data_IF_909611358583
#
_entry.id   IF_909611358583
#
_cell.length_a   1.000
_cell.length_b   1.000
_cell.length_c   1.000
_cell.angle_alpha   90.00
_cell.angle_beta   90.00
_cell.angle_gamma   90.00
#
_symmetry.space_group_name_H-M   'P 1'
#
loop_
_entity.id
_entity.type
_entity.pdbx_description
1 polymer ?
#
# COMPACT_ATOMS: atom_id res chain seq x y z
N UNK A 1 -2.52 8.19 -70.02
CA UNK A 1 -3.38 7.26 -68.63
C UNK A 1 -2.50 7.66 -67.27
N UNK A 2 -3.10 8.35 -66.24
CA UNK A 2 -2.68 8.45 -64.91
C UNK A 2 -3.14 7.13 -64.04
N UNK A 3 -2.65 6.39 -63.68
CA UNK A 3 -2.94 5.30 -62.63
C UNK A 3 -3.02 6.19 -61.42
N UNK A 4 -3.54 6.77 -60.50
CA UNK A 4 -3.46 6.86 -59.53
C UNK A 4 -2.65 6.29 -58.40
N UNK A 5 -1.66 6.11 -58.41
CA UNK A 5 -0.57 5.60 -57.06
C UNK A 5 -1.04 5.89 -56.24
N UNK A 6 -2.60 5.72 -55.02
CA UNK A 6 -2.60 6.06 -53.94
C UNK A 6 -1.74 5.99 -53.03
N UNK A 7 -1.75 6.56 -51.94
CA UNK A 7 -0.54 7.28 -51.53
C UNK A 7 -0.45 5.64 -50.46
N UNK A 8 1.08 5.38 -50.70
CA UNK A 8 1.05 4.05 -50.50
C UNK A 8 2.33 4.02 -49.04
N UNK A 9 2.14 4.92 -48.12
CA UNK A 9 2.90 5.11 -46.98
C UNK A 9 1.98 6.17 -46.57
N UNK A 10 2.28 6.52 -44.94
CA UNK A 10 1.85 7.42 -43.92
C UNK A 10 2.78 7.54 -42.95
N UNK A 11 3.03 8.89 -41.76
CA UNK A 11 3.51 8.59 -41.09
C UNK A 11 2.87 8.11 -39.89
N UNK A 12 3.29 8.00 -38.60
CA UNK A 12 2.38 7.36 -37.25
C UNK A 12 2.55 8.25 -36.41
N UNK A 13 1.19 8.21 -36.04
CA UNK A 13 0.80 9.22 -34.67
C UNK A 13 1.78 8.77 -33.28
N UNK A 14 1.47 9.31 -32.89
CA UNK A 14 1.93 9.23 -31.38
C UNK A 14 0.21 8.53 -30.96
N UNK A 15 1.09 7.44 -30.64
CA UNK A 15 -0.53 6.00 -29.81
C UNK A 15 -0.11 5.99 -28.00
N UNK A 16 0.87 6.60 -27.73
CA UNK A 16 0.88 6.27 -26.21
C UNK A 16 0.05 6.88 -25.38
N UNK A 17 -0.95 6.71 -24.67
CA UNK A 17 -2.02 7.41 -23.61
C UNK A 17 -3.03 7.25 -24.41
N UNK A 18 -3.62 6.03 -25.78
CA UNK A 18 -4.65 6.46 -26.48
C UNK A 18 -5.02 4.94 -26.40
N UNK A 19 -6.76 4.87 -26.34
CA UNK A 19 -7.29 3.88 -26.54
C UNK A 19 -6.66 2.91 -27.48
N UNK A 20 -6.43 1.79 -27.68
CA UNK A 20 -5.78 0.51 -28.36
C UNK A 20 -6.98 0.60 -29.43
N UNK A 21 -8.28 0.51 -28.92
CA UNK A 21 -9.46 0.04 -29.76
C UNK A 21 -9.70 0.82 -30.60
N UNK A 22 -8.96 2.31 -30.91
CA UNK A 22 -9.62 3.56 -31.29
C UNK A 22 -8.32 3.99 -32.58
N UNK A 23 -7.44 3.38 -31.99
CA UNK A 23 -5.68 3.54 -32.81
C UNK A 23 -5.55 1.99 -33.70
N UNK A 24 -6.66 1.11 -33.50
CA UNK A 24 -6.94 0.03 -34.47
C UNK A 24 -7.75 0.33 -35.30
N UNK A 25 -8.37 0.97 -35.26
CA UNK A 25 -9.31 1.43 -35.84
C UNK A 25 -8.77 2.26 -37.23
N UNK A 26 -8.35 3.54 -35.95
CA UNK A 26 -7.41 4.31 -37.41
C UNK A 26 -6.61 3.89 -38.17
N UNK A 27 -5.67 2.85 -37.71
CA UNK A 27 -4.67 1.89 -38.73
C UNK A 27 -5.61 1.20 -39.94
N UNK A 28 -6.57 0.70 -39.40
CA UNK A 28 -7.17 0.18 -40.20
C UNK A 28 -7.66 0.84 -41.10
N UNK A 29 -8.69 1.93 -41.17
CA UNK A 29 -8.91 3.38 -41.78
C UNK A 29 -7.76 3.65 -42.74
N UNK A 30 -6.47 3.74 -42.23
CA UNK A 30 -5.06 3.70 -43.38
C UNK A 30 -4.70 2.42 -43.91
N UNK A 31 -5.48 1.16 -44.01
CA UNK A 31 -5.04 0.63 -45.03
C UNK A 31 -4.59 -0.56 -44.56
N UNK A 32 -3.91 -0.71 -43.20
CA UNK A 32 -2.80 -1.19 -42.56
C UNK A 32 -3.33 -2.84 -42.58
N UNK A 33 -3.21 -3.48 -42.82
CA UNK A 33 -3.22 -5.29 -42.90
C UNK A 33 -3.51 -5.67 -40.98
N UNK A 34 -4.67 -5.88 -40.65
CA UNK A 34 -5.17 -6.50 -39.29
C UNK A 34 -4.04 -7.95 -38.86
N UNK A 35 -3.39 -8.80 -39.88
CA UNK A 35 -2.25 -9.41 -39.36
C UNK A 35 -1.37 -8.80 -39.06
N UNK A 36 -1.14 -7.23 -39.65
CA UNK A 36 0.44 -6.75 -39.30
C UNK A 36 0.41 -5.99 -38.04
N UNK A 37 -0.94 -5.96 -37.19
CA UNK A 37 -1.67 -4.92 -35.86
C UNK A 37 -1.65 -6.26 -35.14
N UNK A 38 -0.39 -6.17 -34.14
CA UNK A 38 -0.14 -6.86 -32.99
C UNK A 38 -0.34 -6.13 -31.49
N UNK A 39 -1.36 -7.05 -30.86
CA UNK A 39 -1.47 -6.35 -29.32
C UNK A 39 -0.84 -7.54 -28.39
N UNK A 40 -0.11 -6.84 -27.44
CA UNK A 40 0.56 -7.31 -26.48
C UNK A 40 -0.01 -7.04 -25.05
N UNK A 41 -0.50 -7.75 -24.19
CA UNK A 41 -1.17 -7.06 -23.10
C UNK A 41 -0.35 -7.39 -21.98
N UNK A 42 0.18 -5.90 -21.27
CA UNK A 42 0.67 -5.50 -19.69
C UNK A 42 -0.07 -5.47 -18.75
N UNK A 43 0.26 -5.96 -17.47
CA UNK A 43 -0.77 -6.16 -16.38
C UNK A 43 -0.12 -4.32 -15.97
N UNK A 44 -0.81 -3.59 -15.46
CA UNK A 44 -0.76 -2.17 -15.34
C UNK A 44 -2.03 -1.68 -14.08
N UNK A 45 -1.63 -0.45 -12.69
CA UNK A 45 -1.79 -0.33 -12.05
C UNK A 45 -2.29 1.29 -12.19
N UNK A 46 -1.10 1.24 -13.12
CA UNK A 46 -1.05 3.07 -12.87
C UNK A 46 -1.96 3.31 -14.41
N UNK A 47 -1.84 3.05 -15.55
CA UNK A 47 -2.70 2.43 -16.69
C UNK A 47 -3.95 2.13 -17.19
N UNK A 48 -4.85 2.86 -17.38
CA UNK A 48 -6.26 2.35 -17.20
C UNK A 48 -6.16 1.27 -18.33
N UNK A 49 -7.19 0.23 -18.13
CA UNK A 49 -7.05 -1.00 -19.24
C UNK A 49 -7.51 -0.47 -20.45
N UNK A 50 -6.81 -1.05 -21.72
CA UNK A 50 -7.33 -0.80 -23.00
C UNK A 50 -6.45 0.23 -23.22
N UNK A 51 -6.11 0.90 -22.77
CA UNK A 51 -4.70 1.99 -23.46
C UNK A 51 -3.31 1.52 -23.49
N UNK A 52 -2.74 2.05 -24.44
CA UNK A 52 -1.74 2.12 -25.11
C UNK A 52 -0.36 2.34 -24.35
N UNK A 53 0.76 1.44 -23.78
CA UNK A 53 1.81 1.49 -23.21
C UNK A 53 2.88 1.48 -24.04
N UNK A 54 3.37 1.38 -24.47
CA UNK A 54 4.31 1.10 -25.85
C UNK A 54 3.78 0.69 -27.23
N UNK A 55 4.45 1.63 -28.41
CA UNK A 55 4.62 1.29 -29.74
C UNK A 55 5.66 0.74 -30.20
N UNK A 56 5.78 -0.68 -31.12
CA UNK A 56 6.97 -0.92 -31.98
C UNK A 56 7.69 0.21 -32.97
N UNK A 57 6.96 0.88 -33.11
CA UNK A 57 7.44 1.88 -34.50
C UNK A 57 6.86 3.76 -33.50
N UNK A 58 8.10 4.23 -33.51
CA UNK A 58 8.29 5.88 -33.15
C UNK A 58 7.45 6.65 -34.02
N UNK A 59 6.70 7.54 -33.38
CA UNK A 59 5.47 8.75 -33.70
C UNK A 59 7.00 9.35 -34.81
N UNK A 60 6.16 9.38 -36.02
CA UNK A 60 6.78 10.32 -37.40
C UNK A 60 7.63 9.00 -38.17
N UNK A 61 7.34 7.47 -37.68
CA UNK A 61 8.02 6.67 -38.79
C UNK A 61 6.91 6.47 -40.00
N UNK A 62 7.52 6.46 -41.44
CA UNK A 62 6.90 6.42 -42.53
C UNK A 62 6.73 5.09 -42.54
N UNK A 63 5.56 4.55 -42.83
CA UNK A 63 5.13 3.20 -42.53
C UNK A 63 4.64 2.90 -43.84
N UNK A 64 4.99 2.11 -44.55
CA UNK A 64 4.97 1.56 -46.25
C UNK A 64 4.24 0.80 -46.22
N UNK A 65 2.82 0.48 -46.80
CA UNK A 65 1.75 -0.39 -46.86
C UNK A 65 2.30 -1.22 -47.77
N UNK A 66 3.54 -1.22 -48.87
CA UNK A 66 3.28 -2.32 -50.07
C UNK A 66 4.75 -3.45 -48.74
N UNK A 67 5.28 -3.20 -47.62
CA UNK A 67 6.41 -3.69 -46.70
C UNK A 67 5.44 -4.45 -45.46
N UNK A 68 5.42 -5.47 -45.41
CA UNK A 68 4.67 -6.37 -44.59
C UNK A 68 5.11 -6.05 -43.44
N UNK A 69 5.37 -4.77 -42.70
CA UNK A 69 5.53 -3.86 -41.57
C UNK A 69 5.12 -4.50 -40.21
N UNK A 70 5.40 -5.16 -39.72
CA UNK A 70 4.59 -5.46 -38.04
C UNK A 70 4.44 -4.15 -36.97
N UNK A 71 3.14 -3.90 -36.80
CA UNK A 71 2.78 -2.86 -35.54
C UNK A 71 2.65 -3.27 -34.36
N UNK A 72 3.28 -3.51 -33.46
CA UNK A 72 2.99 -3.96 -32.16
C UNK A 72 2.97 -2.67 -31.15
N UNK A 73 1.44 -3.20 -30.53
CA UNK A 73 0.99 -2.09 -29.26
C UNK A 73 1.16 -2.55 -28.18
N UNK A 74 1.77 -2.29 -26.89
CA UNK A 74 1.27 -2.77 -25.84
C UNK A 74 0.40 -2.24 -25.13
N UNK A 75 -0.25 -2.82 -24.73
CA UNK A 75 -1.64 -2.48 -24.12
C UNK A 75 -1.61 -2.88 -22.61
N UNK A 76 -2.21 -1.78 -21.99
CA UNK A 76 -2.09 -1.99 -20.04
C UNK A 76 -3.80 -2.88 -20.59
N UNK A 77 -3.48 -3.46 -19.44
CA UNK A 77 -4.67 -4.44 -18.80
C UNK A 77 -4.61 -4.32 -17.27
N UNK A 78 -5.86 -4.85 -16.54
CA UNK A 78 -5.92 -4.88 -15.22
C UNK A 78 -5.07 -6.05 -14.67
N UNK A 79 -4.35 -5.54 -13.44
CA UNK A 79 -3.73 -6.88 -12.46
C UNK A 79 -4.58 -7.49 -11.99
N UNK A 80 -4.35 -8.89 -12.18
CA UNK A 80 -5.47 -9.78 -11.56
C UNK A 80 -4.61 -10.37 -10.58
N UNK A 81 -3.83 -10.11 -10.41
CA UNK A 81 -2.85 -10.73 -8.86
C UNK A 81 -2.27 -10.40 -7.88
N UNK A 82 -2.21 -10.39 -7.00
CA UNK A 82 -0.98 -9.51 -6.20
C UNK A 82 -0.28 -10.87 -5.16
N UNK A 83 0.54 -10.33 -4.34
CA UNK A 83 1.28 -10.50 -3.44
C UNK A 83 0.16 -10.49 -2.27
N UNK A 84 0.24 -10.80 -1.22
CA UNK A 84 -0.32 -10.75 -0.01
C UNK A 84 0.83 -10.20 0.77
N UNK A 85 0.10 -9.34 1.75
CA UNK A 85 0.73 -8.23 2.39
C UNK A 85 0.69 -8.75 3.70
N UNK A 86 1.82 -8.16 4.37
CA UNK A 86 1.75 -9.31 5.77
C UNK A 86 1.03 -7.80 7.02
N UNK A 87 0.18 -8.59 7.47
CA UNK A 87 -1.03 -7.41 8.31
C UNK A 87 -0.85 -7.49 9.84
N UNK A 88 -0.13 -8.90 9.94
CA UNK A 88 0.16 -9.28 11.34
C UNK A 88 0.86 -7.87 12.11
N UNK A 89 0.24 -7.65 12.91
CA UNK A 89 0.24 -6.81 14.38
C UNK A 89 -0.37 -5.20 13.82
N UNK A 90 -0.86 -5.43 12.46
CA UNK A 90 -2.03 -3.84 12.03
C UNK A 90 -3.03 -4.23 12.84
N UNK A 91 -4.00 -3.11 12.74
CA UNK A 91 -5.69 -2.79 13.16
C UNK A 91 -6.10 -3.87 12.66
N UNK A 92 -7.61 -4.37 12.63
CA UNK A 92 -8.24 -4.86 11.77
C UNK A 92 -8.70 -4.22 10.55
N UNK A 93 -9.25 -2.30 11.79
CA UNK A 93 -9.72 -1.76 10.20
C UNK A 93 -8.32 -1.21 9.20
N UNK A 94 -7.29 -1.06 9.81
CA UNK A 94 -5.82 -1.10 8.92
C UNK A 94 -5.81 -2.12 7.60
N UNK A 95 -6.15 -3.15 7.59
CA UNK A 95 -6.09 -4.77 7.60
C UNK A 95 -7.07 -4.95 6.14
N UNK A 96 -7.96 -4.69 6.70
CA UNK A 96 -9.31 -4.42 5.89
C UNK A 96 -9.46 -3.39 4.77
N UNK A 97 -9.09 -2.30 4.96
CA UNK A 97 -9.03 -0.84 4.26
C UNK A 97 -8.13 -1.25 3.28
N UNK A 98 -6.50 -1.85 3.62
CA UNK A 98 -5.33 -1.55 2.78
C UNK A 98 -5.75 -2.56 1.76
N UNK A 99 -6.38 -3.65 2.38
CA UNK A 99 -6.80 -4.92 0.85
C UNK A 99 -8.30 -4.43 0.16
N UNK A 100 -9.46 -3.25 0.53
CA UNK A 100 -10.69 -2.93 -0.20
C UNK A 100 -9.74 -2.05 -1.06
N UNK A 101 -9.38 -0.95 -0.20
CA UNK A 101 -9.29 0.55 -1.15
C UNK A 101 -8.04 0.86 -1.94
N UNK A 102 -6.62 -0.27 -1.34
CA UNK A 102 -5.11 -0.22 -2.10
C UNK A 102 -5.28 -1.54 -3.34
N UNK A 103 -5.64 -2.39 -2.88
CA UNK A 103 -5.58 -3.71 -3.97
C UNK A 103 -7.11 -4.12 -4.82
N UNK A 104 -8.02 -2.96 -4.54
CA UNK A 104 -9.41 -3.20 -4.91
C UNK A 104 -9.64 -4.75 -4.67
N UNK A 105 -9.36 -5.74 -3.83
CA UNK A 105 -10.26 -6.26 -3.27
C UNK A 105 -11.92 -6.00 -2.55
N UNK A 106 -12.45 -7.04 -3.19
CA UNK A 106 -14.32 -7.25 -2.63
C UNK A 106 -13.82 -7.55 -0.96
N UNK A 107 -14.85 -6.59 -0.39
CA UNK A 107 -15.11 -7.22 1.02
C UNK A 107 -16.00 -8.72 1.06
N UNK A 108 -16.76 -9.03 0.45
CA UNK A 108 -17.21 -10.31 -0.10
C UNK A 108 -16.22 -11.68 0.03
N UNK A 109 -14.86 -10.75 -0.30
CA UNK A 109 -13.55 -12.08 -0.24
C UNK A 109 -12.79 -12.35 0.86
N UNK A 110 -13.33 -10.79 1.39
CA UNK A 110 -12.34 -11.00 2.61
C UNK A 110 -13.39 -11.59 4.29
N UNK A 111 -12.63 -12.58 4.93
CA UNK A 111 -13.48 -13.26 6.42
C UNK A 111 -12.53 -12.45 7.00
N UNK A 112 -13.32 -11.92 8.41
CA UNK A 112 -12.61 -12.01 9.86
C UNK A 112 -13.17 -12.89 10.84
N UNK A 113 -12.08 -13.39 11.41
CA UNK A 113 -12.38 -14.68 12.21
C UNK A 113 -12.34 -13.99 13.66
N UNK A 114 -12.54 -13.77 14.52
CA UNK A 114 -12.45 -13.47 15.94
C UNK A 114 -11.32 -14.78 16.50
N UNK A 115 -10.74 -14.30 17.43
CA UNK A 115 -9.73 -15.82 18.18
C UNK A 115 -9.51 -14.76 19.40
N UNK A 116 -9.22 -15.79 20.59
CA UNK A 116 -9.26 -15.49 22.01
C UNK A 116 -7.77 -15.77 22.50
N UNK A 117 -6.75 -16.54 21.16
CA UNK A 117 -5.43 -16.25 21.62
C UNK A 117 -4.84 -15.25 21.12
N UNK A 118 -3.71 -14.92 21.54
CA UNK A 118 -2.51 -14.53 21.17
C UNK A 118 -1.42 -14.34 21.46
N UNK A 119 0.06 -13.97 21.14
CA UNK A 119 1.04 -13.71 21.70
C UNK A 119 0.93 -12.47 22.44
N UNK A 120 1.60 -12.94 23.98
CA UNK A 120 1.75 -11.43 24.72
C UNK A 120 2.15 -9.93 24.43
N UNK A 121 1.57 -9.03 25.14
CA UNK A 121 1.89 -7.72 24.45
C UNK A 121 0.71 -7.25 23.18
N UNK A 122 0.05 -8.66 22.52
CA UNK A 122 -1.08 -8.08 21.68
C UNK A 122 -1.91 -7.54 22.14
N UNK A 123 -2.21 -6.01 21.25
CA UNK A 123 -3.60 -5.25 21.58
C UNK A 123 -4.73 -6.06 20.90
N UNK A 124 -6.06 -5.54 21.83
CA UNK A 124 -7.44 -5.85 21.04
C UNK A 124 -7.14 -5.25 19.74
N UNK A 125 -7.84 -5.94 18.70
CA UNK A 125 -8.52 -5.56 17.36
C UNK A 125 -7.06 -5.78 16.49
N UNK A 126 -6.42 -6.50 17.00
CA UNK A 126 -4.65 -6.73 16.29
C UNK A 126 -4.87 -8.01 15.41
N UNK A 127 -4.34 -8.13 14.51
CA UNK A 127 -4.17 -9.36 13.29
C UNK A 127 -3.27 -9.90 13.70
N UNK A 128 -3.90 -11.33 14.33
CA UNK A 128 -3.04 -12.63 15.13
C UNK A 128 -2.19 -13.67 13.48
N UNK A 129 -3.08 -13.68 12.82
CA UNK A 129 -3.09 -14.72 11.77
C UNK A 129 -3.60 -13.66 10.18
N UNK A 130 -3.19 -14.23 8.97
CA UNK A 130 -3.86 -14.49 7.93
C UNK A 130 -3.60 -15.34 7.10
N UNK A 131 -4.45 -15.49 6.06
CA UNK A 131 -4.51 -16.71 5.03
C UNK A 131 -5.24 -16.03 3.81
N UNK A 132 -4.30 -15.74 2.73
CA UNK A 132 -3.07 -16.87 2.97
C UNK A 132 -1.96 -16.13 3.64
N UNK A 133 -0.68 -16.90 3.61
CA UNK A 133 0.41 -16.20 3.90
C UNK A 133 0.92 -15.24 3.43
N UNK A 134 1.43 -14.00 4.12
CA UNK A 134 2.59 -12.96 3.52
C UNK A 134 3.41 -13.87 2.28
N UNK A 135 3.42 -12.66 0.92
CA UNK A 135 4.04 -13.43 0.24
C UNK A 135 3.14 -14.18 -1.10
N UNK A 136 2.18 -14.83 0.01
CA UNK A 136 1.56 -15.89 -0.98
C UNK A 136 0.34 -15.06 -2.24
N UNK A 137 0.25 -15.72 -3.23
CA UNK A 137 0.05 -15.22 -4.38
C UNK A 137 -2.00 -15.26 -4.08
N UNK A 138 -2.98 -13.86 -4.47
CA UNK A 138 -4.02 -13.52 -4.51
C UNK A 138 -4.55 -13.26 -5.56
N UNK A 139 -5.58 -13.64 -6.03
CA UNK A 139 -6.10 -13.60 -6.96
C UNK A 139 -6.99 -12.28 -6.91
N UNK A 140 -7.33 -11.08 -7.00
CA UNK A 140 -8.11 -10.26 -6.66
C UNK A 140 -9.71 -10.90 -6.98
N UNK A 141 -10.02 -11.59 -7.77
CA UNK A 141 -11.63 -12.49 -8.19
C UNK A 141 -11.78 -13.15 -7.32
N UNK A 142 -11.34 -14.28 -7.13
CA UNK A 142 -11.47 -15.12 -6.63
C UNK A 142 -10.59 -15.77 -5.20
N UNK A 143 -9.85 -15.43 -4.48
CA UNK A 143 -9.05 -15.49 -3.39
C UNK A 143 -10.00 -15.17 -2.09
N UNK A 144 -10.05 -15.90 -1.59
CA UNK A 144 -10.85 -15.68 0.17
C UNK A 144 -9.31 -15.22 0.71
N UNK A 145 -9.21 -14.47 1.34
CA UNK A 145 -8.65 -13.86 2.54
C UNK A 145 -9.42 -14.45 3.99
N UNK A 146 -8.53 -14.66 4.47
CA UNK A 146 -9.00 -14.94 6.07
C UNK A 146 -8.13 -13.89 7.20
N UNK A 147 -8.42 -12.88 7.85
CA UNK A 147 -7.93 -12.30 8.81
C UNK A 147 -8.50 -12.71 9.91
N UNK A 148 -7.56 -13.50 11.07
CA UNK A 148 -7.80 -13.68 12.50
C UNK A 148 -7.43 -12.36 13.32
N UNK A 149 -8.38 -11.72 14.50
CA UNK A 149 -8.33 -10.62 14.72
C UNK A 149 -8.19 -11.45 16.39
N UNK A 150 -7.58 -10.64 17.48
CA UNK A 150 -7.59 -10.60 18.55
C UNK A 150 -9.00 -10.22 19.13
N UNK A 151 -9.73 -10.60 19.81
CA UNK A 151 -9.97 -10.66 21.04
C UNK A 151 -10.45 -11.43 22.17
N UNK A 152 -10.11 -10.85 23.39
CA UNK A 152 -9.76 -11.76 24.62
C UNK A 152 -10.87 -11.66 25.34
N UNK A 153 -11.15 -13.01 25.24
CA UNK A 153 -12.66 -13.23 26.47
C UNK A 153 -12.46 -12.61 27.32
N UNK A 154 -13.25 -11.46 28.03
CA UNK A 154 -13.65 -10.61 29.03
C UNK A 154 -14.34 -11.54 30.30
N UNK A 155 -13.54 -12.11 31.37
CA UNK A 155 -14.38 -12.72 32.15
C UNK A 155 -14.72 -11.68 32.84
N UNK A 156 -16.50 -12.43 33.57
CA UNK A 156 -17.45 -11.45 33.78
C UNK A 156 -16.79 -10.66 35.56
N UNK A 157 -16.58 -8.91 35.21
CA UNK A 157 -16.27 -8.21 35.93
C UNK A 157 -16.58 -8.51 37.52
N UNK A 158 -15.78 -8.88 38.16
CA UNK A 158 -16.07 -9.00 39.95
C UNK A 158 -15.78 -7.57 40.11
N UNK A 159 -16.63 -6.68 40.05
CA UNK A 159 -16.47 -5.40 41.17
C UNK A 159 -16.19 -5.72 42.16
N UNK A 160 -15.10 -5.40 42.54
CA UNK A 160 -14.83 -5.39 44.01
C UNK A 160 -15.24 -4.04 44.54
N UNK A 161 -15.88 -3.73 44.97
CA UNK A 161 -16.55 -2.48 45.64
C UNK A 161 -15.50 -2.72 47.16
N UNK A 162 -14.61 -2.42 47.65
CA UNK A 162 -14.05 -2.07 48.93
C UNK A 162 -14.23 -1.11 49.32
N UNK A 163 -15.43 -1.51 49.89
CA UNK A 163 -16.14 -0.21 51.13
C UNK A 163 -15.31 -0.17 52.17
N UNK A 164 -14.97 1.23 52.40
CA UNK A 164 -13.97 1.36 53.60
C UNK A 164 -15.26 1.71 54.73
N UNK A 165 -15.13 1.49 55.92
CA UNK A 165 -16.40 1.89 57.04
C UNK A 165 -15.82 3.18 57.30
N UNK A 166 -16.66 4.51 57.43
CA UNK A 166 -16.51 5.38 58.04
C UNK A 166 -16.31 5.25 59.49
N UNK A 167 -15.51 6.08 60.04
CA UNK A 167 -15.02 5.86 61.67
C UNK A 167 -14.71 7.56 62.02
N UNK A 168 -15.92 8.52 62.52
CA UNK A 168 -15.97 9.86 62.79
C UNK A 168 -15.12 9.84 64.33
N UNK A 169 -14.30 10.77 64.63
CA UNK A 169 -14.04 11.07 66.24
C UNK A 169 -12.62 11.72 66.35
N UNK A 170 -13.26 13.03 66.18
CA UNK A 170 -12.52 13.87 67.62
C UNK A 170 -11.02 14.54 67.46
N UNK A 171 -10.99 15.58 66.85
CA UNK A 171 -10.01 16.64 67.39
C UNK A 171 -9.79 16.84 69.11
N UNK A 172 -9.10 17.40 69.83
CA UNK A 172 -8.21 18.62 69.70
C UNK A 172 -6.36 18.29 70.53
N UNK A 173 -5.64 18.78 69.78
CA UNK A 173 -4.79 20.16 70.62
C UNK A 173 -3.31 20.00 70.33
N UNK A 174 -2.71 21.46 69.45
CA UNK A 174 -1.61 21.66 68.97
C UNK A 174 -1.55 22.15 70.59
N UNK A 175 0.05 22.38 71.26
CA UNK A 175 0.98 23.34 71.05
C UNK A 175 2.79 22.97 70.46
N UNK A 176 3.26 23.58 69.80
CA UNK A 176 4.34 24.32 70.09
C UNK A 176 5.71 23.65 69.83
N UNK A 177 6.71 24.50 69.12
CA UNK A 177 8.20 24.81 68.74
C UNK A 177 9.52 24.22 69.02
N UNK A 178 10.53 23.99 68.50
CA UNK A 178 11.42 23.29 68.36
C UNK A 178 12.84 22.92 68.23
N UNK A 179 13.18 23.84 66.57
CA UNK A 179 14.45 24.01 66.91
C UNK A 179 15.52 22.94 66.51
N UNK A 180 15.98 23.23 65.05
CA UNK A 180 17.27 22.92 64.37
C UNK A 180 18.11 21.58 64.35
N UNK A 181 18.41 21.20 63.03
CA UNK A 181 19.51 21.32 62.08
C UNK A 181 20.26 19.59 62.29
N UNK A 182 20.95 19.25 61.00
CA UNK A 182 21.47 18.82 60.07
C UNK A 182 21.14 16.98 59.94
N UNK A 183 20.94 16.84 58.60
CA UNK A 183 21.92 17.02 57.52
C UNK A 183 21.62 16.08 56.51
N UNK A 184 21.81 16.22 54.91
CA UNK A 184 22.08 15.29 54.08
C UNK A 184 21.42 14.48 53.37
N UNK A 185 21.13 14.72 51.87
CA UNK A 185 21.12 14.21 50.76
C UNK A 185 20.03 13.23 49.95
N UNK A 186 19.75 13.88 48.59
CA UNK A 186 19.03 12.82 47.61
C UNK A 186 18.25 13.35 46.72
N UNK A 187 18.23 14.76 45.83
CA UNK A 187 17.55 14.78 44.72
C UNK A 187 17.79 14.44 43.34
N UNK A 188 16.74 13.74 42.54
CA UNK A 188 17.10 14.19 41.32
C UNK A 188 15.46 13.53 41.10
N UNK A 189 14.97 14.30 40.05
CA UNK A 189 14.90 15.17 39.24
C UNK A 189 14.65 14.43 38.27
N UNK A 190 13.64 14.43 37.28
CA UNK A 190 13.14 13.81 35.68
C UNK A 190 13.31 15.10 34.76
N UNK A 191 14.02 14.96 33.84
CA UNK A 191 13.73 15.81 32.72
C UNK A 191 13.95 15.07 31.23
N UNK A 192 13.35 15.27 30.38
CA UNK A 192 12.83 14.75 29.03
C UNK A 192 14.03 15.16 28.39
N UNK A 193 14.76 14.62 27.08
CA UNK A 193 14.46 15.02 25.71
C UNK A 193 14.33 14.43 24.73
N UNK A 194 13.52 15.09 23.73
CA UNK A 194 12.75 15.11 22.86
C UNK A 194 14.19 14.88 21.44
N UNK A 195 14.22 14.53 19.86
CA UNK A 195 15.57 13.70 19.41
C UNK A 195 15.87 15.15 18.36
N UNK A 196 17.64 14.67 17.97
CA UNK A 196 17.86 15.51 17.16
C UNK A 196 18.65 15.06 15.98
N UNK A 197 18.23 15.05 14.15
CA UNK A 197 18.80 14.42 13.58
C UNK A 197 19.95 15.13 13.36
N UNK A 198 20.39 13.51 12.35
CA UNK A 198 22.15 14.16 12.30
C UNK A 198 22.40 14.73 11.01
N UNK A 199 23.67 15.40 10.55
CA UNK A 199 23.74 15.68 9.93
C UNK A 199 25.55 15.57 9.42
N UNK A 200 25.80 14.72 8.23
CA UNK A 200 27.38 14.16 8.51
C UNK A 200 27.76 14.75 7.18
N UNK A 201 28.92 15.63 8.10
CA UNK A 201 30.24 16.14 6.38
C UNK A 201 31.03 15.63 7.04
N UNK A 202 31.51 14.45 6.36
CA UNK A 202 33.58 13.83 5.88
C UNK A 202 34.28 14.88 5.56
N UNK A 203 35.35 14.77 6.57
CA UNK A 203 37.02 15.50 6.04
C UNK A 203 37.02 15.27 4.58
N UNK A 204 37.55 15.69 3.49
CA UNK A 204 38.48 15.71 2.61
C UNK A 204 39.94 16.20 2.42
N UNK A 205 40.93 15.98 3.15
CA UNK A 205 42.09 16.38 2.99
C UNK A 205 42.59 15.96 1.23
N UNK A 206 43.08 17.08 0.44
CA UNK A 206 44.35 17.13 -0.57
C UNK A 206 44.81 16.16 -1.53
N UNK A 207 45.08 16.79 -2.42
CA UNK A 207 45.99 16.93 -2.90
C UNK A 207 46.57 17.81 -4.46
N UNK A 208 47.52 18.12 -4.58
CA UNK A 208 48.68 18.71 -5.89
C UNK A 208 48.37 18.68 -7.07
N UNK A 209 48.16 19.18 -8.79
CA UNK A 209 49.12 19.66 -9.14
C UNK A 209 48.26 20.84 -9.73
#
# INVERSE_FOLDING_TARGET
MIVSSGQQSFQLGNYLGRKSSDVVAELKGKKVPENLIKIEEEESNEIEAGTIMKQSLPEGTTYDLSKATQIVLTVAKKVNSISMPSYIGSTREFAVNNLTEIYGIKKANIEVVEVSTAPEGTGEETVVEQSPKPGGKIDLASTRIKISIYKPKTPPSSSSSTSVPRGNQGSPTTPNQGNQQGGQQGNQQGTVPTPTQPNSEGNHENSRD
#
